data_IF_220995552081
#
_entry.id   IF_220995552081
#
_cell.length_a   1.000
_cell.length_b   1.000
_cell.length_c   1.000
_cell.angle_alpha   90.00
_cell.angle_beta   90.00
_cell.angle_gamma   90.00
#
_symmetry.space_group_name_H-M   'P 1'
#
loop_
_entity.id
_entity.type
_entity.pdbx_description
1 polymer ?
#
# COMPACT_ATOMS: atom_id res chain seq x y z
N UNK A 1 28.69 36.89 9.11
CA UNK A 1 28.83 35.01 9.09
C UNK A 1 29.38 34.59 9.96
N UNK A 2 28.59 33.72 10.69
CA UNK A 2 28.89 33.04 12.26
C UNK A 2 29.77 31.54 11.49
N UNK A 3 30.86 31.49 11.86
CA UNK A 3 32.01 30.03 12.04
C UNK A 3 31.01 29.10 12.57
N UNK A 4 30.27 28.48 12.11
CA UNK A 4 29.28 26.82 12.40
C UNK A 4 30.99 25.75 12.25
N UNK A 5 31.90 26.43 13.00
CA UNK A 5 32.84 25.46 12.68
C UNK A 5 32.86 24.51 13.56
N UNK A 6 31.87 23.45 13.43
CA UNK A 6 32.41 21.92 14.26
C UNK A 6 32.61 20.95 13.34
N UNK A 7 33.95 20.58 13.50
CA UNK A 7 34.66 19.49 12.45
C UNK A 7 35.16 18.08 13.68
N UNK A 8 34.15 17.39 13.17
CA UNK A 8 34.58 15.39 14.39
C UNK A 8 35.75 14.85 13.85
N UNK A 9 36.44 14.79 14.77
CA UNK A 9 37.94 13.68 14.28
C UNK A 9 37.43 12.46 15.27
N UNK A 10 37.89 11.80 14.58
CA UNK A 10 37.80 9.95 14.92
C UNK A 10 39.36 9.91 15.14
N UNK A 11 39.43 10.09 17.02
CA UNK A 11 40.66 9.45 17.37
C UNK A 11 40.96 8.12 16.91
N UNK A 12 42.30 8.10 16.84
CA UNK A 12 42.95 6.33 16.79
C UNK A 12 42.60 5.51 17.44
N UNK A 13 42.17 4.12 17.58
CA UNK A 13 41.51 3.61 18.72
C UNK A 13 42.95 3.12 19.15
N UNK A 14 43.19 2.42 20.79
CA UNK A 14 44.19 2.35 20.86
C UNK A 14 44.24 0.82 20.80
N UNK A 15 45.96 1.05 21.47
CA UNK A 15 46.22 -0.29 20.59
C UNK A 15 45.60 -1.96 21.31
N UNK A 16 45.31 -1.74 22.65
CA UNK A 16 44.55 -2.96 23.36
C UNK A 16 43.13 -3.06 22.08
N UNK A 17 42.18 -2.20 22.03
CA UNK A 17 41.15 -2.30 20.87
C UNK A 17 41.05 -2.92 19.55
N UNK A 18 42.69 -2.42 19.11
CA UNK A 18 42.81 -2.89 17.83
C UNK A 18 43.34 -4.67 18.11
N UNK A 19 44.30 -5.13 18.67
CA UNK A 19 44.24 -6.30 18.67
C UNK A 19 43.43 -7.27 19.48
N UNK A 20 42.57 -7.04 20.16
CA UNK A 20 41.23 -7.47 20.87
C UNK A 20 40.37 -7.87 19.41
N UNK A 21 40.13 -6.88 18.65
CA UNK A 21 39.11 -7.05 17.20
C UNK A 21 39.61 -8.19 16.56
N UNK A 22 41.58 -7.63 16.39
CA UNK A 22 42.21 -8.83 15.24
C UNK A 22 41.39 -10.04 16.06
N UNK A 23 41.75 -10.60 17.04
CA UNK A 23 41.96 -11.81 17.89
C UNK A 23 40.12 -12.62 18.12
N UNK A 24 39.54 -11.84 17.75
CA UNK A 24 38.37 -12.16 18.10
C UNK A 24 37.20 -12.10 16.31
N UNK A 25 38.24 -11.79 15.60
CA UNK A 25 37.84 -11.49 14.36
C UNK A 25 36.50 -10.59 14.04
N UNK A 26 36.78 -9.71 14.74
CA UNK A 26 35.59 -8.28 14.55
C UNK A 26 35.63 -7.93 13.38
N UNK A 27 34.22 -8.09 12.30
CA UNK A 27 34.41 -7.16 11.34
C UNK A 27 33.17 -6.10 11.29
N UNK A 28 33.88 -4.98 10.99
CA UNK A 28 33.09 -3.73 10.53
C UNK A 28 31.59 -3.88 10.02
N UNK A 29 30.18 -4.06 10.73
CA UNK A 29 29.01 -4.29 10.20
C UNK A 29 28.78 -3.05 9.32
N UNK A 30 27.18 -3.16 8.47
CA UNK A 30 27.19 -2.35 7.22
C UNK A 30 26.76 -0.98 8.20
N UNK A 31 28.24 -0.20 7.84
CA UNK A 31 28.02 1.68 8.13
C UNK A 31 26.80 2.33 7.51
N UNK A 32 27.01 3.39 7.69
CA UNK A 32 25.60 4.57 7.14
C UNK A 32 26.23 4.80 5.61
N UNK A 33 27.42 4.61 5.50
CA UNK A 33 27.74 4.28 3.74
C UNK A 33 27.63 3.37 2.91
N UNK A 34 27.41 1.88 4.02
CA UNK A 34 26.76 0.82 2.84
C UNK A 34 25.28 1.40 2.27
N UNK A 35 24.20 1.78 3.51
CA UNK A 35 23.00 2.19 2.39
C UNK A 35 23.60 3.34 1.58
N UNK A 36 24.24 3.96 1.23
CA UNK A 36 24.68 4.96 -0.15
C UNK A 36 25.20 4.26 -1.20
N UNK A 37 25.97 3.11 -0.96
CA UNK A 37 26.10 2.60 -2.15
C UNK A 37 24.85 1.77 -2.97
N UNK A 38 25.33 2.18 -4.40
CA UNK A 38 24.26 1.75 -5.50
C UNK A 38 24.40 0.33 -5.47
N UNK A 39 22.61 -0.59 -4.92
CA UNK A 39 22.62 -1.86 -5.13
C UNK A 39 23.40 -2.33 -6.68
N UNK A 40 23.25 -3.51 -6.81
CA UNK A 40 23.77 -3.38 -8.28
C UNK A 40 22.52 -3.69 -8.94
N UNK A 41 21.80 -3.49 -10.31
CA UNK A 41 20.63 -4.12 -10.92
C UNK A 41 20.47 -5.32 -10.68
N UNK A 42 19.35 -5.67 -10.02
CA UNK A 42 18.98 -7.12 -9.86
C UNK A 42 18.50 -7.28 -10.74
N UNK A 43 18.90 -7.88 -11.85
CA UNK A 43 17.86 -9.28 -12.88
C UNK A 43 16.52 -8.92 -12.26
N UNK A 44 15.77 -8.63 -12.63
CA UNK A 44 13.93 -8.50 -12.33
C UNK A 44 13.95 -9.84 -13.29
N UNK A 45 13.84 -10.90 -12.90
CA UNK A 45 14.18 -12.50 -12.98
C UNK A 45 12.34 -12.86 -12.80
N UNK A 46 11.67 -11.78 -11.92
CA UNK A 46 10.39 -12.27 -12.03
C UNK A 46 8.90 -11.68 -13.48
N UNK A 47 10.03 -11.17 -14.44
CA UNK A 47 9.24 -10.63 -15.40
C UNK A 47 8.44 -11.58 -16.33
N UNK A 48 8.49 -13.09 -15.97
CA UNK A 48 7.59 -13.51 -17.21
C UNK A 48 6.15 -14.46 -16.53
N UNK A 49 5.40 -14.37 -15.89
CA UNK A 49 4.21 -15.20 -15.90
C UNK A 49 4.58 -16.51 -16.45
N UNK A 50 5.12 -18.07 -15.64
CA UNK A 50 4.30 -19.25 -16.75
C UNK A 50 3.02 -19.39 -17.11
N UNK A 51 3.26 -20.30 -18.31
CA UNK A 51 1.97 -20.78 -19.12
C UNK A 51 0.95 -21.43 -18.23
N UNK A 52 1.39 -22.00 -17.18
CA UNK A 52 0.02 -22.40 -16.31
C UNK A 52 -0.28 -21.05 -15.38
N UNK A 53 0.32 -19.84 -15.03
CA UNK A 53 -0.10 -18.48 -14.46
C UNK A 53 -0.93 -17.66 -15.60
N UNK A 54 -1.41 -17.92 -16.48
CA UNK A 54 -1.72 -17.16 -17.54
C UNK A 54 -3.54 -17.49 -17.44
N UNK A 55 -4.64 -16.45 -17.43
CA UNK A 55 -5.65 -16.82 -17.53
C UNK A 55 -6.32 -17.81 -18.29
N UNK A 56 -7.17 -18.42 -18.03
CA UNK A 56 -7.56 -19.42 -18.93
C UNK A 56 -9.11 -18.95 -19.83
N UNK A 57 -9.05 -18.80 -20.99
CA UNK A 57 -9.81 -18.53 -22.03
C UNK A 57 -11.44 -18.68 -22.33
N UNK A 58 -12.45 -18.52 -21.83
CA UNK A 58 -13.51 -19.79 -22.13
C UNK A 58 -14.40 -19.20 -23.12
N UNK A 59 -15.14 -19.90 -24.28
CA UNK A 59 -15.75 -19.15 -24.88
C UNK A 59 -17.57 -19.79 -24.98
N UNK A 60 -18.27 -18.67 -24.90
CA UNK A 60 -19.72 -19.81 -24.03
C UNK A 60 -20.54 -19.81 -25.49
N UNK A 61 -20.81 -19.05 -26.04
CA UNK A 61 -21.43 -18.93 -27.85
C UNK A 61 -19.58 -19.31 -28.47
N UNK A 62 -20.82 -20.06 -29.75
CA UNK A 62 -19.75 -19.65 -31.24
C UNK A 62 -19.75 -18.54 -31.79
N UNK A 63 -18.69 -17.53 -31.78
CA UNK A 63 -18.46 -16.24 -32.45
C UNK A 63 -17.95 -15.43 -31.01
N UNK A 64 -17.97 -15.65 -30.08
CA UNK A 64 -17.80 -14.81 -29.18
C UNK A 64 -16.54 -14.53 -29.05
N UNK A 65 -15.24 -14.97 -29.15
CA UNK A 65 -14.19 -14.78 -29.99
C UNK A 65 -13.44 -15.42 -31.05
N UNK A 66 -12.47 -14.70 -32.07
CA UNK A 66 -11.87 -14.72 -33.14
C UNK A 66 -10.32 -15.22 -32.30
N UNK A 67 -9.73 -15.78 -33.35
CA UNK A 67 -8.50 -16.25 -33.06
C UNK A 67 -7.27 -15.34 -33.11
N UNK A 68 -7.59 -14.10 -33.81
CA UNK A 68 -6.53 -12.65 -32.86
C UNK A 68 -7.18 -12.16 -32.11
N UNK A 69 -8.19 -12.09 -31.57
CA UNK A 69 -8.58 -11.67 -30.24
C UNK A 69 -8.32 -12.04 -28.88
N UNK A 70 -7.85 -13.67 -29.07
CA UNK A 70 -7.60 -14.55 -28.35
C UNK A 70 -5.88 -14.05 -28.09
N UNK A 71 -5.24 -13.94 -28.95
CA UNK A 71 -3.99 -13.73 -28.84
C UNK A 71 -3.56 -12.40 -28.34
N UNK A 72 -4.17 -11.43 -28.39
CA UNK A 72 -4.30 -9.51 -27.67
C UNK A 72 -5.01 -9.87 -26.58
N UNK A 73 -5.90 -10.86 -25.85
CA UNK A 73 -6.08 -11.10 -24.77
C UNK A 73 -5.03 -11.48 -23.96
N UNK A 74 -4.06 -12.85 -24.57
CA UNK A 74 -3.48 -13.28 -23.53
C UNK A 74 -2.19 -12.45 -23.84
N UNK A 75 -1.88 -11.83 -24.57
CA UNK A 75 -0.16 -10.46 -24.37
C UNK A 75 -0.31 -9.34 -23.63
N UNK A 76 -1.73 -9.67 -22.89
CA UNK A 76 -1.83 -8.46 -21.73
C UNK A 76 -1.70 -7.11 -22.78
N UNK A 77 -2.26 -6.70 -24.08
CA UNK A 77 -1.61 -5.88 -24.60
C UNK A 77 -3.26 -4.91 -25.20
N UNK A 78 -3.63 -4.67 -23.85
CA UNK A 78 -4.98 -4.00 -23.94
C UNK A 78 -4.33 -2.17 -24.02
N UNK A 79 -3.56 -1.98 -24.70
CA UNK A 79 -3.16 -0.54 -24.24
C UNK A 79 -3.78 0.34 -24.91
N UNK A 80 -5.42 0.25 -25.24
CA UNK A 80 -6.13 1.17 -25.07
C UNK A 80 -6.73 2.12 -24.11
N UNK A 81 -5.54 2.76 -23.41
CA UNK A 81 -5.86 3.71 -23.01
C UNK A 81 -6.75 4.65 -23.09
N UNK A 82 -7.83 4.70 -21.65
CA UNK A 82 -9.05 5.51 -22.21
C UNK A 82 -8.40 6.40 -22.32
N UNK A 83 -8.64 7.67 -23.72
CA UNK A 83 -8.41 8.83 -24.46
C UNK A 83 -8.01 9.49 -23.33
N UNK A 84 -6.95 9.82 -23.36
CA UNK A 84 -6.35 10.88 -22.34
C UNK A 84 -6.99 12.06 -22.26
N UNK A 85 -8.38 12.38 -21.78
CA UNK A 85 -9.39 13.24 -21.91
C UNK A 85 -10.54 13.43 -20.96
N UNK A 86 -10.44 14.36 -20.26
CA UNK A 86 -10.95 15.08 -19.17
C UNK A 86 -12.35 14.19 -19.33
N UNK A 87 -12.69 13.20 -18.16
CA UNK A 87 -13.78 12.21 -17.35
C UNK A 87 -14.75 13.16 -17.49
N UNK A 88 -16.23 13.33 -18.38
CA UNK A 88 -17.15 14.23 -18.23
C UNK A 88 -18.34 13.46 -17.35
N UNK A 89 -18.87 13.26 -16.42
CA UNK A 89 -19.52 12.34 -15.82
C UNK A 89 -21.31 13.19 -16.14
N UNK A 90 -21.42 12.26 -17.41
CA UNK A 90 -23.02 12.50 -17.34
C UNK A 90 -23.78 12.09 -16.39
N UNK A 91 -24.94 12.75 -15.61
CA UNK A 91 -25.67 12.57 -14.71
C UNK A 91 -26.33 11.43 -15.98
N UNK A 92 -26.21 10.32 -14.56
CA UNK A 92 -27.66 8.75 -15.57
C UNK A 92 -28.90 9.68 -15.68
N UNK A 93 -29.53 9.21 -16.84
CA UNK A 93 -30.97 9.44 -16.86
C UNK A 93 -31.94 8.87 -15.80
N UNK A 94 -32.51 9.20 -15.08
CA UNK A 94 -33.55 8.59 -14.12
C UNK A 94 -34.42 7.51 -14.93
N UNK A 95 -34.07 6.39 -14.56
CA UNK A 95 -34.34 5.24 -14.87
C UNK A 95 -36.16 4.99 -15.31
N UNK A 96 -36.56 5.12 -16.50
CA UNK A 96 -37.54 4.80 -16.22
C UNK A 96 -38.07 3.12 -15.98
N UNK A 97 -39.25 2.81 -15.10
CA UNK A 97 -39.19 1.73 -14.00
C UNK A 97 -39.71 0.24 -14.95
N UNK A 98 -39.00 0.47 -16.66
CA UNK A 98 -39.58 -0.69 -16.98
C UNK A 98 -38.15 -1.85 -17.49
N UNK A 99 -36.75 -1.37 -17.19
CA UNK A 99 -35.04 -2.30 -17.14
C UNK A 99 -34.87 -2.46 -15.83
N UNK A 100 -35.68 -3.74 -15.75
CA UNK A 100 -35.36 -4.34 -14.52
C UNK A 100 -34.15 -5.15 -14.43
N UNK A 101 -33.06 -4.44 -13.86
CA UNK A 101 -31.90 -5.00 -13.95
C UNK A 101 -31.68 -6.48 -12.73
N UNK A 102 -31.51 -7.36 -13.51
CA UNK A 102 -31.37 -8.94 -13.07
C UNK A 102 -30.27 -9.14 -12.10
N UNK A 103 -29.39 -8.10 -11.74
CA UNK A 103 -28.41 -8.40 -10.69
C UNK A 103 -28.41 -7.97 -9.48
N UNK A 104 -28.06 -8.51 -8.14
CA UNK A 104 -27.90 -8.99 -6.81
C UNK A 104 -28.99 -7.62 -6.32
N UNK A 105 -30.10 -7.85 -6.74
CA UNK A 105 -30.84 -7.14 -5.14
C UNK A 105 -30.27 -6.89 -4.34
N UNK A 106 -29.75 -6.43 -3.66
CA UNK A 106 -29.22 -5.66 -2.02
C UNK A 106 -30.40 -5.36 -1.29
N UNK A 107 -31.09 -6.11 -0.65
CA UNK A 107 -32.16 -6.16 0.29
C UNK A 107 -31.71 -5.73 1.66
N UNK A 108 -31.13 -4.65 2.08
CA UNK A 108 -31.07 -4.44 3.58
C UNK A 108 -32.62 -3.91 3.91
N UNK A 109 -33.15 -5.10 4.78
CA UNK A 109 -34.36 -4.60 5.69
C UNK A 109 -33.89 -4.02 6.94
N UNK A 110 -34.16 -2.79 6.47
CA UNK A 110 -34.17 -1.81 7.38
C UNK A 110 -35.80 -1.74 8.21
N UNK A 111 -35.27 -2.11 9.68
CA UNK A 111 -36.69 -2.14 10.78
C UNK A 111 -36.82 -1.42 10.27
N UNK A 112 -38.27 -0.97 10.45
CA UNK A 112 -39.37 0.37 10.77
C UNK A 112 -39.44 -0.16 12.01
N UNK A 113 -38.67 1.02 13.42
CA UNK A 113 -39.35 0.87 14.35
C UNK A 113 -40.56 2.07 14.23
N UNK A 114 -41.84 1.35 15.07
CA UNK A 114 -42.92 2.02 15.03
C UNK A 114 -42.81 3.11 16.24
N UNK A 115 -43.50 4.32 16.12
CA UNK A 115 -44.03 4.92 16.45
C UNK A 115 -44.55 4.94 18.27
N UNK A 116 -43.79 5.31 19.04
CA UNK A 116 -44.82 5.95 20.21
C UNK A 116 -43.64 5.73 22.00
N UNK A 117 -43.36 6.27 22.19
CA UNK A 117 -42.79 6.77 23.87
C UNK A 117 -41.87 7.71 24.13
N UNK A 118 -42.08 8.91 24.80
CA UNK A 118 -41.33 10.22 24.97
C UNK A 118 -40.01 9.84 26.01
N UNK A 119 -39.27 10.53 25.36
CA UNK A 119 -37.91 10.95 26.97
C UNK A 119 -36.61 11.33 26.54
N UNK A 120 -35.97 12.32 26.58
CA UNK A 120 -34.57 12.52 26.79
C UNK A 120 -33.73 13.23 25.66
N UNK A 121 -33.20 14.54 25.72
CA UNK A 121 -32.72 15.36 25.28
C UNK A 121 -31.34 14.64 25.06
N UNK A 122 -30.16 15.53 24.79
CA UNK A 122 -29.08 15.53 24.69
C UNK A 122 -28.10 14.49 24.55
N UNK A 123 -26.78 15.31 24.07
CA UNK A 123 -25.46 14.81 23.89
C UNK A 123 -25.10 14.29 22.66
N UNK A 124 -24.74 15.23 22.22
CA UNK A 124 -23.31 14.98 20.68
C UNK A 124 -22.33 16.01 21.59
N UNK A 125 -21.65 14.86 22.32
CA UNK A 125 -19.70 14.85 22.51
C UNK A 125 -19.16 14.08 22.12
N UNK A 126 -19.15 14.01 20.75
CA UNK A 126 -17.59 13.40 20.53
C UNK A 126 -16.33 13.52 21.13
N UNK A 127 -16.22 12.36 22.07
CA UNK A 127 -15.42 12.37 23.04
C UNK A 127 -13.64 12.99 22.45
N UNK A 128 -13.45 13.70 22.55
CA UNK A 128 -12.11 13.97 22.04
C UNK A 128 -11.06 13.48 23.12
N UNK A 129 -10.21 12.32 22.40
CA UNK A 129 -9.90 11.37 22.89
C UNK A 129 -8.65 12.40 23.00
N UNK A 130 -7.98 12.46 24.09
CA UNK A 130 -6.29 13.01 24.70
C UNK A 130 -5.95 12.37 24.61
N UNK A 131 -4.95 11.50 23.64
CA UNK A 131 -3.69 10.50 24.14
C UNK A 131 -3.16 11.12 23.85
N UNK A 132 -1.86 11.38 24.60
CA UNK A 132 -0.83 12.34 25.18
C UNK A 132 0.15 10.94 24.49
N UNK A 133 -0.46 9.72 23.99
CA UNK A 133 0.59 8.62 22.83
C UNK A 133 -0.19 7.57 22.31
N UNK A 134 0.15 8.23 21.68
CA UNK A 134 -0.75 7.32 20.30
C UNK A 134 0.53 6.30 19.34
N UNK A 135 1.44 5.86 19.97
CA UNK A 135 2.14 5.27 19.38
C UNK A 135 3.04 4.67 20.85
N UNK A 136 2.70 3.05 20.96
CA UNK A 136 3.60 2.59 21.86
C UNK A 136 4.51 1.57 21.23
N UNK A 137 5.04 2.75 20.39
CA UNK A 137 7.12 1.98 19.91
C UNK A 137 8.06 2.28 20.75
N UNK A 138 8.05 0.70 21.41
CA UNK A 138 9.40 0.98 22.33
C UNK A 138 9.04 1.19 23.88
N UNK A 139 8.60 1.54 24.95
CA UNK A 139 8.76 1.96 26.06
C UNK A 139 9.81 0.54 26.65
N UNK A 140 11.01 1.24 26.35
CA UNK A 140 12.30 0.22 27.23
C UNK A 140 13.46 1.43 27.63
N UNK A 141 13.56 1.89 28.35
CA UNK A 141 15.06 2.18 29.49
C UNK A 141 14.78 3.51 28.90
N UNK A 142 15.07 4.57 29.89
CA UNK A 142 16.43 4.91 31.20
C UNK A 142 16.09 6.16 31.20
N UNK A 143 15.83 6.25 32.86
CA UNK A 143 15.94 7.38 33.31
C UNK A 143 16.49 7.33 35.02
N UNK A 144 17.91 7.34 34.06
CA UNK A 144 18.88 7.98 35.64
C UNK A 144 18.73 8.49 36.96
N UNK A 145 18.36 7.79 37.76
CA UNK A 145 18.63 8.62 39.05
C UNK A 145 18.76 8.17 40.57
#
# INVERSE_FOLDING_TARGET
>A
MANTGVSWVKPAEPSFLTKFKSDVGFKEGPNVDTKRQVMPDLDDDGGSDREDELPQVVVLKSGDLTAEEVKTIKDGKDDQAPSKGKILFKKPAKRSSSDKFQGITATSSKKKKSEAGKGGEEGKTGSKVKNNSLLSFGGDEDEED
#
